data_IF_735373813623
#
_entry.id   IF_735373813623
#
_cell.length_a   1.000
_cell.length_b   1.000
_cell.length_c   1.000
_cell.angle_alpha   90.00
_cell.angle_beta   90.00
_cell.angle_gamma   90.00
#
_symmetry.space_group_name_H-M   'P 1'
#
loop_
_entity.id
_entity.type
_entity.pdbx_description
1 polymer ?
#
# COMPACT_ATOMS: atom_id res chain seq x y z
N UNK A 1 -4.51 -33.77 34.92
CA UNK A 1 -4.49 -32.58 35.77
C UNK A 1 -4.64 -31.98 34.71
N UNK A 2 -6.05 -31.37 34.50
CA UNK A 2 -5.95 -30.21 33.07
C UNK A 2 -5.82 -28.81 33.84
N UNK A 3 -4.94 -28.06 33.72
CA UNK A 3 -4.71 -26.47 34.14
C UNK A 3 -6.13 -25.54 33.41
N UNK A 4 -6.95 -25.27 34.47
CA UNK A 4 -7.95 -24.19 34.02
C UNK A 4 -6.54 -23.00 33.85
N UNK A 5 -6.76 -22.55 32.34
CA UNK A 5 -6.46 -21.38 32.12
C UNK A 5 -7.54 -20.62 32.51
N UNK A 6 -6.91 -19.50 33.29
CA UNK A 6 -7.50 -18.17 33.86
C UNK A 6 -8.40 -17.43 32.80
N UNK A 7 -9.35 -16.77 33.34
CA UNK A 7 -9.65 -15.60 32.28
C UNK A 7 -8.96 -14.49 32.64
N UNK A 8 -7.97 -14.63 30.50
CA UNK A 8 -7.44 -13.74 30.80
C UNK A 8 -7.65 -12.34 30.81
N UNK A 9 -7.08 -11.41 30.88
CA UNK A 9 -7.60 -9.76 30.88
C UNK A 9 -7.85 -9.91 29.14
N UNK A 10 -9.08 -8.98 29.09
CA UNK A 10 -9.76 -9.30 27.68
C UNK A 10 -7.91 -8.28 27.03
N UNK A 11 -7.42 -8.96 26.04
CA UNK A 11 -6.61 -7.93 24.96
C UNK A 11 -6.86 -6.61 24.94
N UNK A 12 -6.36 -5.33 25.00
CA UNK A 12 -6.96 -4.23 24.17
C UNK A 12 -6.99 -4.65 23.01
N UNK A 13 -7.90 -4.38 22.47
CA UNK A 13 -8.38 -4.15 20.60
C UNK A 13 -7.15 -3.27 19.97
N UNK A 14 -6.48 -3.50 20.03
CA UNK A 14 -5.25 -2.57 18.40
C UNK A 14 -6.38 -2.32 17.54
N UNK A 15 -6.99 -1.37 17.90
CA UNK A 15 -7.92 -0.56 16.91
C UNK A 15 -7.46 -0.22 15.34
N UNK A 16 -5.82 -0.59 15.52
CA UNK A 16 -5.08 -0.01 14.37
C UNK A 16 -4.09 -0.58 13.16
N UNK A 17 -4.80 -0.02 12.19
CA UNK A 17 -4.71 -0.39 10.44
C UNK A 17 -3.25 -0.20 10.72
N UNK A 18 -2.26 -1.66 10.55
CA UNK A 18 -0.87 -1.51 10.13
C UNK A 18 -0.89 -2.13 8.62
N UNK A 19 -0.77 -0.90 7.81
CA UNK A 19 0.08 -1.46 6.35
C UNK A 19 1.53 -1.49 6.51
N UNK A 20 2.21 -2.40 5.69
CA UNK A 20 3.97 -2.24 5.51
C UNK A 20 4.40 -3.01 4.27
N UNK A 21 4.98 -1.87 3.91
CA UNK A 21 5.73 -2.66 2.47
C UNK A 21 7.12 -2.36 2.43
N UNK A 22 8.22 -3.49 1.28
CA UNK A 22 8.95 -2.99 1.59
C UNK A 22 9.81 -3.39 0.00
N UNK A 23 10.42 -2.26 -0.36
CA UNK A 23 11.20 -2.42 -1.66
C UNK A 23 12.79 -2.22 -1.50
N UNK A 24 13.30 -3.23 -2.37
CA UNK A 24 15.22 -2.55 -3.00
C UNK A 24 14.80 -1.76 -4.09
N UNK A 25 15.08 -0.70 -3.76
CA UNK A 25 15.74 0.34 -5.25
C UNK A 25 16.98 0.57 -5.44
N UNK A 26 17.93 0.11 -6.52
CA UNK A 26 19.19 0.22 -6.30
C UNK A 26 19.93 -0.02 -5.41
N UNK A 27 21.04 0.36 -4.75
CA UNK A 27 21.51 0.21 -3.46
C UNK A 27 20.70 0.78 -2.06
N UNK A 28 19.52 0.65 -2.25
CA UNK A 28 18.85 1.70 -1.07
C UNK A 28 17.31 0.32 -0.79
N UNK A 29 17.11 0.46 0.42
CA UNK A 29 15.91 0.02 1.31
C UNK A 29 14.97 0.51 1.44
N UNK A 30 13.41 0.63 0.82
CA UNK A 30 12.48 1.33 1.40
C UNK A 30 11.64 0.79 2.20
N UNK A 31 11.19 1.17 3.61
CA UNK A 31 9.88 0.77 4.19
C UNK A 31 9.37 1.38 4.27
N UNK A 32 7.45 1.55 3.71
CA UNK A 32 6.71 2.49 3.72
C UNK A 32 5.64 1.21 4.96
N UNK A 33 5.07 2.67 5.72
CA UNK A 33 4.36 1.80 6.85
C UNK A 33 3.10 3.22 7.11
N UNK A 34 2.14 3.36 7.85
CA UNK A 34 1.38 4.05 8.62
C UNK A 34 1.85 4.52 9.79
N UNK A 35 2.07 5.53 9.96
CA UNK A 35 2.80 6.36 11.71
C UNK A 35 1.14 6.72 11.92
N UNK A 36 1.32 5.12 13.26
CA UNK A 36 -0.11 5.82 13.63
C UNK A 36 0.06 7.12 14.93
N UNK A 37 0.94 8.12 15.13
CA UNK A 37 1.15 9.09 15.35
C UNK A 37 0.66 10.46 14.81
N UNK A 38 1.20 10.72 13.50
CA UNK A 38 0.14 11.78 12.80
C UNK A 38 -0.75 11.54 11.89
N UNK A 39 -1.03 10.08 11.88
CA UNK A 39 -2.24 9.58 10.59
C UNK A 39 -1.61 9.38 9.23
N UNK A 40 -0.30 9.51 8.69
CA UNK A 40 -0.07 9.37 7.50
C UNK A 40 0.68 8.00 6.86
N UNK A 41 0.84 8.27 5.73
CA UNK A 41 1.52 6.96 4.95
C UNK A 41 3.21 7.75 5.64
N UNK A 42 4.43 7.42 5.59
CA UNK A 42 5.66 7.44 5.75
C UNK A 42 6.67 6.71 4.93
N UNK A 43 7.20 6.65 4.68
CA UNK A 43 9.12 5.88 4.20
C UNK A 43 10.04 6.09 4.53
N UNK A 44 10.98 4.91 5.28
CA UNK A 44 12.08 5.03 6.13
C UNK A 44 12.85 4.41 4.67
N UNK A 45 14.12 5.33 4.34
CA UNK A 45 15.43 4.54 3.55
C UNK A 45 16.20 4.91 4.07
N UNK A 46 17.50 3.74 3.99
CA UNK A 46 18.40 3.81 3.90
C UNK A 46 18.86 2.32 3.33
N UNK A 47 20.67 2.26 3.11
CA UNK A 47 21.36 1.19 2.53
C UNK A 47 21.67 0.33 3.66
N UNK A 48 21.85 -1.01 3.12
CA UNK A 48 22.15 -2.17 4.35
C UNK A 48 23.15 -1.57 5.34
N UNK A 49 23.20 -2.16 6.75
CA UNK A 49 24.23 -1.43 7.79
C UNK A 49 24.07 -0.01 7.94
N UNK A 50 23.34 1.05 7.50
CA UNK A 50 23.64 2.24 7.26
C UNK A 50 22.49 2.60 8.81
N UNK A 51 22.21 3.92 8.71
CA UNK A 51 20.73 4.48 9.43
C UNK A 51 19.74 4.67 8.53
N UNK A 52 18.67 4.72 8.77
CA UNK A 52 17.44 4.61 8.39
C UNK A 52 17.31 6.40 8.39
N UNK A 53 16.75 7.03 7.09
CA UNK A 53 15.74 8.19 7.51
C UNK A 53 14.77 8.16 6.74
N UNK A 54 13.66 8.70 8.21
CA UNK A 54 12.25 8.72 7.74
C UNK A 54 11.44 10.46 7.34
N UNK A 55 10.48 10.09 6.17
CA UNK A 55 9.46 11.12 6.19
C UNK A 55 8.18 10.46 5.74
N UNK A 56 7.47 11.51 6.03
CA UNK A 56 5.93 11.77 5.57
C UNK A 56 5.93 11.62 4.11
N UNK A 57 5.25 10.92 2.84
CA UNK A 57 4.75 10.96 1.69
C UNK A 57 3.81 12.09 1.79
N UNK A 58 4.84 13.20 0.63
CA UNK A 58 3.98 14.64 0.34
C UNK A 58 3.69 14.62 -0.62
N UNK A 59 3.00 14.35 -1.68
CA UNK A 59 2.97 15.01 -3.04
C UNK A 59 1.81 16.08 -3.23
N UNK A 60 1.85 16.29 -4.88
CA UNK A 60 1.03 17.51 -5.50
C UNK A 60 1.91 18.97 -4.77
N UNK A 61 2.73 18.57 -5.05
CA UNK A 61 3.90 19.61 -5.11
C UNK A 61 4.28 20.13 -3.56
N UNK A 62 4.05 19.46 -2.52
CA UNK A 62 4.21 19.40 -0.81
C UNK A 62 3.03 19.99 -0.20
N UNK A 63 1.57 19.84 -1.09
CA UNK A 63 0.25 20.13 -0.64
C UNK A 63 -0.40 18.97 -0.10
N UNK A 64 -0.24 17.42 -0.67
CA UNK A 64 -0.98 16.51 -0.24
C UNK A 64 -0.62 15.29 0.68
N UNK A 65 -0.97 15.28 1.57
CA UNK A 65 -0.49 13.56 2.44
C UNK A 65 -1.83 12.37 2.37
N UNK A 66 -1.06 11.19 2.26
CA UNK A 66 -2.18 9.94 2.23
C UNK A 66 -2.38 9.63 3.50
N UNK A 67 -3.02 10.35 3.75
CA UNK A 67 -4.58 9.41 5.15
C UNK A 67 -4.17 8.22 5.44
N UNK A 68 -4.23 7.63 6.92
CA UNK A 68 -4.23 6.48 7.27
C UNK A 68 -5.87 6.04 7.02
N UNK A 69 -6.34 5.04 6.31
CA UNK A 69 -8.14 4.85 6.18
C UNK A 69 -8.39 4.37 7.37
N UNK A 70 -9.22 5.06 7.84
CA UNK A 70 -10.11 4.46 9.12
C UNK A 70 -10.58 2.93 8.80
N UNK A 71 -10.10 1.63 8.77
CA UNK A 71 -10.78 0.73 8.99
C UNK A 71 -10.89 -0.31 10.11
N UNK A 72 -11.17 -1.33 10.41
CA UNK A 72 -11.36 -2.11 11.70
C UNK A 72 -10.11 -3.22 11.50
N UNK A 73 -9.25 -3.22 10.20
CA UNK A 73 -8.49 -4.26 9.47
C UNK A 73 -7.40 -3.56 9.24
N UNK A 74 -6.39 -4.16 8.89
CA UNK A 74 -5.03 -3.03 8.44
C UNK A 74 -5.34 -2.75 6.92
N UNK A 75 -4.78 -1.30 6.86
CA UNK A 75 -5.15 -0.63 5.37
C UNK A 75 -3.74 -1.71 4.17
N UNK A 76 -4.50 -2.14 3.56
CA UNK A 76 -3.45 -2.34 2.63
C UNK A 76 -2.27 -1.32 1.77
N UNK A 77 -0.97 -2.02 1.82
CA UNK A 77 -0.23 -1.40 1.59
C UNK A 77 0.58 -2.04 0.51
N UNK A 78 1.04 -1.40 -0.78
CA UNK A 78 2.45 -2.52 -1.63
C UNK A 78 3.20 -1.03 -2.21
N UNK A 79 4.65 -1.83 -2.41
CA UNK A 79 5.41 -1.06 -3.48
C UNK A 79 6.16 -1.84 -4.24
N UNK A 80 6.60 -0.90 -5.37
CA UNK A 80 7.27 -1.88 -6.48
C UNK A 80 8.17 -0.93 -7.02
N UNK A 81 9.36 -1.15 -7.65
CA UNK A 81 10.81 -0.98 -8.12
C UNK A 81 10.98 -1.10 -9.50
N UNK A 82 10.86 -0.36 -10.88
CA UNK A 82 11.37 -0.42 -11.83
C UNK A 82 12.65 -0.16 -12.49
N UNK A 83 13.72 -1.00 -12.30
CA UNK A 83 14.80 -0.44 -12.51
C UNK A 83 15.14 0.12 -13.96
N UNK A 84 14.48 -0.61 -15.20
CA UNK A 84 13.89 0.12 -16.56
C UNK A 84 14.49 1.94 -16.47
N UNK A 85 13.00 1.91 -15.97
CA UNK A 85 12.69 3.35 -15.45
C UNK A 85 12.83 4.32 -14.68
N UNK A 86 13.71 3.57 -13.38
CA UNK A 86 14.22 4.04 -12.09
C UNK A 86 12.45 4.83 -11.48
N UNK A 87 11.94 3.87 -11.37
CA UNK A 87 10.48 4.18 -10.85
C UNK A 87 10.08 3.49 -9.92
N UNK A 88 9.82 4.46 -8.44
CA UNK A 88 9.86 3.93 -7.13
C UNK A 88 7.98 3.98 -7.13
N UNK A 89 6.82 2.83 -7.23
CA UNK A 89 5.78 3.09 -6.82
C UNK A 89 5.22 2.51 -5.32
N UNK A 90 4.39 3.57 -4.90
CA UNK A 90 3.50 2.81 -4.19
C UNK A 90 1.74 2.99 -4.00
N UNK A 91 1.49 1.46 -4.00
CA UNK A 91 -0.22 1.43 -3.66
C UNK A 91 -0.68 1.72 -3.07
N UNK A 92 -1.64 2.03 -2.41
CA UNK A 92 -2.70 2.02 -1.32
C UNK A 92 -3.61 1.63 -1.38
N UNK A 93 -4.75 2.06 -0.48
CA UNK A 93 -6.13 2.20 -0.43
C UNK A 93 -6.36 3.97 0.21
N UNK A 94 -7.45 4.56 -0.46
CA UNK A 94 -7.26 6.38 -0.22
C UNK A 94 -8.76 6.23 1.06
N UNK A 95 -9.35 7.19 1.19
CA UNK A 95 -10.15 7.10 2.50
C UNK A 95 -11.66 7.45 1.64
N UNK A 96 -11.84 6.95 0.40
CA UNK A 96 -12.62 7.00 -0.32
C UNK A 96 -12.36 5.45 -1.15
N UNK A 97 -11.96 4.42 -0.33
CA UNK A 97 -11.91 2.99 -0.50
C UNK A 97 -11.16 2.79 -1.70
N UNK A 98 -10.58 3.74 -2.58
CA UNK A 98 -9.92 3.49 -4.12
C UNK A 98 -8.82 3.28 -3.96
N UNK A 99 -8.59 2.17 -4.83
CA UNK A 99 -6.96 1.69 -4.77
C UNK A 99 -6.06 2.96 -5.85
N UNK A 100 -5.24 3.79 -4.89
CA UNK A 100 -4.31 4.59 -5.83
C UNK A 100 -2.57 4.38 -5.78
N UNK A 101 -2.08 5.18 -6.50
CA UNK A 101 -1.02 4.92 -6.55
C UNK A 101 0.03 6.61 -6.34
N UNK A 102 1.02 6.49 -5.53
CA UNK A 102 1.98 7.68 -5.76
C UNK A 102 3.18 6.65 -6.08
N UNK A 103 4.02 7.91 -7.00
CA UNK A 103 5.40 7.74 -8.11
C UNK A 103 6.29 8.56 -7.65
N UNK A 104 7.80 7.97 -7.43
CA UNK A 104 8.53 8.66 -7.58
C UNK A 104 9.78 8.39 -8.31
N UNK A 105 10.94 9.26 -8.95
CA UNK A 105 12.25 8.84 -9.99
C UNK A 105 13.07 9.37 -8.84
N UNK A 106 13.11 9.72 -8.03
CA UNK A 106 14.39 10.32 -7.53
C UNK A 106 14.33 9.90 -5.80
N UNK A 107 14.01 8.85 -5.57
CA UNK A 107 14.00 7.74 -4.48
C UNK A 107 13.47 8.60 -3.25
N UNK A 108 12.30 9.16 -3.01
CA UNK A 108 11.63 9.64 -2.50
C UNK A 108 11.92 11.42 -2.10
N UNK A 109 12.55 12.25 -2.83
CA UNK A 109 12.85 13.25 -2.80
C UNK A 109 11.66 14.44 -3.18
N UNK A 110 10.96 13.41 -4.25
CA UNK A 110 9.67 14.43 -4.99
C UNK A 110 8.93 13.23 -5.51
N UNK A 111 7.77 13.42 -4.36
CA UNK A 111 6.34 12.09 -4.97
C UNK A 111 5.42 13.20 -5.60
N UNK A 112 4.64 12.27 -6.83
CA UNK A 112 3.41 12.52 -7.70
C UNK A 112 2.66 11.74 -7.31
N UNK A 113 1.36 12.24 -8.01
CA UNK A 113 -0.02 11.19 -8.46
C UNK A 113 0.40 10.70 -9.05
N UNK A 114 0.16 9.26 -9.10
CA UNK A 114 -0.16 8.88 -10.21
C UNK A 114 -1.28 8.47 -10.99
N UNK A 115 -1.44 7.57 -11.96
CA UNK A 115 -2.77 7.29 -12.69
C UNK A 115 -3.30 6.46 -12.73
N UNK A 116 -3.25 5.74 -11.20
CA UNK A 116 -4.42 4.79 -10.73
C UNK A 116 -5.12 5.85 -9.73
N UNK A 117 -4.92 7.06 -9.44
CA UNK A 117 -5.36 7.32 -8.21
C UNK A 117 -7.09 7.89 -8.46
N UNK A 118 -7.70 7.49 -9.25
CA UNK A 118 -9.22 7.64 -9.72
C UNK A 118 -9.90 6.82 -9.19
N UNK A 119 -11.41 7.37 -8.98
CA UNK A 119 -12.17 6.48 -8.08
C UNK A 119 -12.98 5.56 -8.99
N UNK A 120 -11.77 5.09 -9.82
CA UNK A 120 -12.68 3.73 -10.86
C UNK A 120 -12.00 2.59 -10.07
N UNK A 121 -11.63 2.14 -9.07
CA UNK A 121 -11.27 0.58 -8.08
C UNK A 121 -11.04 0.56 -7.04
N UNK A 122 -12.33 0.41 -7.03
CA UNK A 122 -12.99 0.23 -5.46
C UNK A 122 -12.40 -1.13 -4.76
N UNK A 123 -11.94 -0.88 -3.12
CA UNK A 123 -11.40 -1.64 -2.67
C UNK A 123 -12.40 -2.54 -1.56
N UNK A 124 -13.20 -3.48 -1.25
CA UNK A 124 -14.00 -3.75 -0.09
C UNK A 124 -12.95 -3.72 1.45
N UNK A 125 -13.65 -3.40 2.18
CA UNK A 125 -13.37 -3.39 3.82
C UNK A 125 -12.29 -4.37 4.18
N UNK A 126 -12.44 -5.74 3.48
CA UNK A 126 -11.58 -6.64 3.73
C UNK A 126 -10.89 -7.05 2.71
N UNK A 127 -9.52 -6.98 2.74
CA UNK A 127 -8.49 -7.46 1.33
C UNK A 127 -7.09 -7.15 1.37
N UNK A 128 -6.47 -7.68 0.23
CA UNK A 128 -4.84 -7.42 0.12
C UNK A 128 -4.75 -6.46 -0.87
N UNK A 129 -3.53 -5.88 -1.11
CA UNK A 129 -2.41 -5.94 -2.38
C UNK A 129 -1.75 -6.02 -2.54
N UNK A 130 -1.33 -6.51 -3.71
CA UNK A 130 0.56 -6.89 -3.75
C UNK A 130 0.80 -5.88 -5.43
N UNK A 131 1.96 -5.78 -5.52
CA UNK A 131 2.06 -4.90 -6.98
C UNK A 131 3.64 -6.21 -7.20
N UNK A 132 3.76 -5.85 -8.56
CA UNK A 132 4.28 -6.79 -9.64
C UNK A 132 5.44 -5.48 -10.37
N UNK A 133 6.39 -4.93 -10.33
CA UNK A 133 7.14 -4.23 -11.12
C UNK A 133 7.90 -5.15 -12.58
N UNK A 134 7.49 -4.65 -13.40
CA UNK A 134 7.92 -5.31 -14.63
C UNK A 134 7.64 -4.49 -15.80
N UNK A 135 7.84 -5.34 -16.91
CA UNK A 135 7.67 -4.04 -18.45
C UNK A 135 6.30 -3.31 -18.18
N UNK A 136 5.62 -3.82 -17.61
CA UNK A 136 4.04 -3.52 -17.43
C UNK A 136 3.91 -3.18 -16.03
N UNK A 137 3.49 -2.40 -15.35
CA UNK A 137 2.68 -2.17 -14.10
C UNK A 137 1.67 -2.81 -13.67
N UNK A 138 1.74 -3.74 -12.72
CA UNK A 138 0.50 -4.75 -12.34
C UNK A 138 0.81 -4.66 -10.94
N UNK A 139 -1.12 -4.56 -10.87
CA UNK A 139 -1.37 -4.34 -9.15
C UNK A 139 -2.41 -5.58 -9.06
N UNK A 140 -2.52 -5.90 -8.03
CA UNK A 140 -3.38 -7.43 -7.89
C UNK A 140 -4.44 -6.98 -6.62
N UNK A 141 -5.78 -7.21 -6.66
CA UNK A 141 -6.60 -6.53 -5.79
C UNK A 141 -7.26 -8.07 -5.28
N UNK A 142 -6.95 -8.31 -4.16
CA UNK A 142 -7.59 -9.37 -3.45
C UNK A 142 -8.70 -8.79 -2.21
N UNK A 143 -10.01 -9.29 -3.06
CA UNK A 143 -11.10 -8.82 -2.15
C UNK A 143 -11.39 -9.97 -1.08
N UNK A 144 -12.14 -10.25 0.00
CA UNK A 144 -12.28 -11.15 0.68
C UNK A 144 -13.59 -11.10 0.73
N UNK A 145 -14.53 -11.80 0.90
CA UNK A 145 -15.61 -12.16 0.65
C UNK A 145 -17.01 -11.84 1.42
N UNK A 146 -18.05 -11.03 1.22
CA UNK A 146 -19.16 -10.73 2.12
C UNK A 146 -19.70 -12.29 2.61
N UNK A 147 -20.58 -12.01 3.43
CA UNK A 147 -21.20 -13.47 3.84
C UNK A 147 -21.89 -14.13 2.69
N UNK A 148 -21.63 -15.38 2.14
CA UNK A 148 -22.25 -15.43 1.05
C UNK A 148 -21.54 -15.63 -0.33
N UNK A 149 -20.30 -14.69 -0.43
CA UNK A 149 -19.42 -14.20 -2.15
C UNK A 149 -18.82 -15.28 -1.93
N UNK A 150 -18.20 -15.45 -3.20
CA UNK A 150 -17.16 -16.06 -3.29
C UNK A 150 -15.98 -14.77 -3.12
N UNK A 151 -14.61 -15.26 -2.90
CA UNK A 151 -13.29 -14.38 -2.81
C UNK A 151 -13.39 -14.07 -4.39
N UNK A 152 -12.88 -12.92 -4.59
CA UNK A 152 -12.33 -12.45 -5.80
C UNK A 152 -11.08 -11.73 -5.74
N UNK A 153 -10.37 -12.01 -7.37
CA UNK A 153 -9.37 -11.27 -7.36
C UNK A 153 -8.88 -10.76 -9.12
N UNK A 154 -8.91 -9.30 -8.46
CA UNK A 154 -8.62 -8.52 -9.80
C UNK A 154 -7.35 -8.02 -10.14
N UNK A 155 -6.31 -8.23 -11.21
CA UNK A 155 -5.42 -7.65 -11.81
C UNK A 155 -5.47 -6.40 -12.56
N UNK A 156 -4.84 -5.33 -12.21
CA UNK A 156 -4.76 -4.21 -12.81
C UNK A 156 -3.80 -4.26 -13.60
N UNK A 157 -3.53 -3.43 -14.94
CA UNK A 157 -2.45 -3.38 -16.00
C UNK A 157 -2.64 -1.94 -16.15
N UNK A 158 -1.13 -1.23 -15.96
CA UNK A 158 -1.14 0.09 -16.63
C UNK A 158 -0.53 -0.28 -18.15
N UNK A 159 -1.03 0.27 -19.02
CA UNK A 159 -0.60 0.44 -20.57
C UNK A 159 -0.16 1.48 -20.84
N UNK A 160 0.57 1.87 -21.56
CA UNK A 160 1.19 3.29 -22.54
C UNK A 160 0.37 3.88 -23.02
N UNK A 161 -1.14 2.83 -23.44
CA UNK A 161 -2.31 4.04 -24.06
C UNK A 161 -3.17 3.26 -23.51
N UNK A 162 -4.18 4.14 -23.05
CA UNK A 162 -5.22 3.85 -22.51
C UNK A 162 -5.16 4.03 -20.70
N UNK A 163 -4.11 3.58 -20.29
CA UNK A 163 -4.08 4.34 -18.49
C UNK A 163 -3.95 2.88 -18.33
N UNK A 164 -4.59 2.68 -16.99
CA UNK A 164 -4.67 1.62 -16.21
C UNK A 164 -6.18 0.58 -16.59
N UNK A 165 -6.23 -0.80 -16.68
CA UNK A 165 -7.14 -1.85 -16.88
C UNK A 165 -7.31 -2.75 -16.31
N UNK A 166 -8.99 -3.27 -15.68
CA UNK A 166 -8.66 -4.58 -14.40
C UNK A 166 -9.40 -5.83 -15.61
N UNK A 167 -8.71 -6.88 -14.91
CA UNK A 167 -9.30 -8.14 -15.38
C UNK A 167 -9.51 -8.74 -14.35
N UNK A 168 -10.21 -9.64 -13.98
CA UNK A 168 -11.11 -10.43 -13.09
C UNK A 168 -10.15 -11.97 -13.35
N UNK A 169 -9.76 -12.11 -12.04
CA UNK A 169 -9.04 -13.75 -12.39
C UNK A 169 -10.27 -15.12 -12.05
N UNK A 170 -10.83 -15.55 -12.24
CA UNK A 170 -12.10 -16.47 -12.51
C UNK A 170 -11.63 -17.30 -11.27
#
# INVERSE_FOLDING_TARGET
>A
MAHKIGNLPPVPQLSHSVGLAFVYAEDKCFVFYYDQNDKYLHYAVGKENETFSSSAIVYGGAKKRISIPIYPQPSPLTAGYNKDTKELRVYYVNDQQNVAEVITKDFGANWEEGSLAGEKYKMADIGGLSAYPGNMWRVMIRQDPKEGEPMSITELYEFSTGGWKAYAIP
#
